data_IF_715319221635
#
_entry.id   IF_715319221635
#
_cell.length_a   1.000
_cell.length_b   1.000
_cell.length_c   1.000
_cell.angle_alpha   90.00
_cell.angle_beta   90.00
_cell.angle_gamma   90.00
#
_symmetry.space_group_name_H-M   'P 1'
#
loop_
_entity.id
_entity.type
_entity.pdbx_description
1 polymer ?
#
# COMPACT_ATOMS: atom_id res chain seq x y z
N UNK A 1 17.25 -46.62 11.23
CA UNK A 1 18.26 -45.91 10.42
C UNK A 1 17.50 -45.01 10.12
N UNK A 2 17.21 -44.05 9.93
CA UNK A 2 16.35 -42.83 9.61
C UNK A 2 16.41 -43.04 7.92
N UNK A 3 15.82 -42.76 7.25
CA UNK A 3 15.31 -43.03 5.99
C UNK A 3 16.07 -41.85 5.48
N UNK A 4 16.80 -41.45 3.95
CA UNK A 4 17.39 -40.55 3.21
C UNK A 4 16.36 -39.21 3.14
N UNK A 5 15.53 -39.67 2.81
CA UNK A 5 14.20 -38.76 2.34
C UNK A 5 13.47 -37.54 3.16
N UNK A 6 14.22 -37.84 4.85
CA UNK A 6 13.86 -36.72 5.63
C UNK A 6 14.59 -35.46 5.76
N UNK A 7 15.45 -35.37 4.99
CA UNK A 7 16.75 -34.38 4.74
C UNK A 7 15.90 -33.17 3.66
N UNK A 8 15.36 -33.64 2.99
CA UNK A 8 14.73 -33.25 1.51
C UNK A 8 13.26 -32.06 1.78
N UNK A 9 12.55 -32.22 3.20
CA UNK A 9 11.60 -31.51 3.38
C UNK A 9 11.72 -30.33 4.29
N UNK A 10 12.64 -30.46 4.93
CA UNK A 10 13.26 -29.20 6.10
C UNK A 10 13.25 -27.95 5.21
N UNK A 11 14.39 -28.37 3.84
CA UNK A 11 14.60 -27.21 2.85
C UNK A 11 14.36 -25.97 1.94
N UNK A 12 12.57 -26.20 2.67
CA UNK A 12 11.94 -25.61 1.46
C UNK A 12 11.10 -24.43 1.93
N UNK A 13 11.18 -24.38 2.74
CA UNK A 13 10.64 -23.00 3.52
C UNK A 13 11.73 -21.78 4.06
N UNK A 14 12.22 -21.34 2.81
CA UNK A 14 13.06 -20.24 2.84
C UNK A 14 12.16 -19.27 3.44
N UNK A 15 12.46 -18.15 4.06
CA UNK A 15 11.28 -17.21 4.31
C UNK A 15 10.71 -16.60 3.23
N UNK A 16 9.49 -16.38 2.96
CA UNK A 16 8.95 -15.90 2.13
C UNK A 16 9.98 -15.05 1.61
N UNK A 17 10.51 -14.85 0.45
CA UNK A 17 10.63 -13.34 -0.08
C UNK A 17 10.47 -12.26 -0.26
N UNK A 18 9.00 -11.99 0.20
CA UNK A 18 7.88 -10.83 0.33
C UNK A 18 7.14 -10.98 1.60
N UNK A 19 7.07 -10.35 2.71
CA UNK A 19 6.59 -10.18 3.98
C UNK A 19 5.19 -10.46 3.68
N UNK A 20 4.77 -11.25 3.01
CA UNK A 20 3.24 -11.06 2.58
C UNK A 20 1.68 -10.88 3.81
N UNK A 21 2.36 -11.31 4.64
CA UNK A 21 1.06 -10.59 5.93
C UNK A 21 1.26 -9.34 6.17
N UNK A 22 2.17 -8.61 6.10
CA UNK A 22 2.12 -6.74 5.97
C UNK A 22 1.84 -6.12 4.83
N UNK A 23 2.07 -6.91 3.70
CA UNK A 23 1.29 -6.87 2.53
C UNK A 23 -0.30 -6.49 2.77
N UNK A 24 -0.63 -7.96 3.30
CA UNK A 24 -2.06 -8.11 3.54
C UNK A 24 -2.86 -7.05 4.35
N UNK A 25 -2.19 -6.72 5.63
CA UNK A 25 -2.20 -5.68 6.21
C UNK A 25 -2.38 -4.15 5.73
N UNK A 26 -1.41 -3.58 4.87
CA UNK A 26 -1.34 -2.24 3.82
C UNK A 26 -2.61 -2.49 3.22
N UNK A 27 -3.02 -3.92 2.76
CA UNK A 27 -4.24 -3.76 1.61
C UNK A 27 -5.60 -3.52 2.45
N UNK A 28 -5.68 -3.84 3.93
CA UNK A 28 -6.71 -4.10 4.55
C UNK A 28 -6.80 -2.67 5.15
N UNK A 29 -5.98 -1.85 5.78
CA UNK A 29 -6.09 -0.61 5.67
C UNK A 29 -6.74 0.32 4.48
N UNK A 30 -6.26 0.31 3.10
CA UNK A 30 -6.36 1.08 2.31
C UNK A 30 -7.61 0.46 1.99
N UNK A 31 -8.64 -0.83 2.15
CA UNK A 31 -9.70 -1.31 1.89
C UNK A 31 -10.85 0.01 2.99
N UNK A 32 -10.50 -0.63 4.18
CA UNK A 32 -11.18 0.21 5.28
C UNK A 32 -10.78 2.14 5.11
N UNK A 33 -10.21 2.45 4.62
CA UNK A 33 -10.13 3.93 4.05
C UNK A 33 -11.21 4.13 2.56
N UNK A 34 -11.53 2.89 1.90
CA UNK A 34 -12.52 3.47 0.62
C UNK A 34 -13.93 3.02 1.33
N UNK A 35 -13.97 2.00 2.70
CA UNK A 35 -14.98 1.78 3.07
C UNK A 35 -15.56 3.04 4.01
N UNK A 36 -14.97 3.64 4.39
CA UNK A 36 -14.86 5.18 5.59
C UNK A 36 -14.95 6.32 4.64
N UNK A 37 -14.87 6.14 3.47
CA UNK A 37 -15.31 6.93 2.61
C UNK A 37 -16.29 6.61 1.60
N UNK A 38 -16.56 5.68 1.72
CA UNK A 38 -18.25 5.32 1.12
C UNK A 38 -19.27 6.01 2.02
N UNK A 39 -18.92 5.23 3.40
CA UNK A 39 -19.80 5.07 4.44
C UNK A 39 -20.09 6.96 4.43
N UNK A 40 -19.08 7.46 4.57
CA UNK A 40 -19.15 9.18 5.13
C UNK A 40 -20.10 9.62 4.06
N UNK A 41 -19.79 9.05 2.93
CA UNK A 41 -20.39 9.73 1.34
C UNK A 41 -21.89 9.23 1.58
N UNK A 42 -22.70 8.18 1.44
CA UNK A 42 -24.00 7.88 1.27
C UNK A 42 -24.30 7.77 2.78
N UNK A 43 -23.53 8.06 4.21
CA UNK A 43 -24.66 7.60 5.53
C UNK A 43 -24.42 9.33 6.30
N UNK A 44 -23.29 9.73 5.80
CA UNK A 44 -22.97 11.05 6.73
C UNK A 44 -22.92 11.04 7.94
N UNK A 45 -22.24 9.92 8.53
CA UNK A 45 -21.79 9.12 9.73
C UNK A 45 -21.04 10.43 10.38
N UNK A 46 -22.27 10.68 11.90
CA UNK A 46 -21.17 11.77 12.67
C UNK A 46 -20.32 11.67 13.37
N UNK A 47 -20.05 10.21 13.64
CA UNK A 47 -18.46 9.61 14.40
C UNK A 47 -17.53 9.85 13.35
N UNK A 48 -17.27 9.47 12.02
CA UNK A 48 -16.66 9.83 10.69
C UNK A 48 -15.90 11.78 10.49
N UNK A 49 -15.13 12.01 10.15
CA UNK A 49 -14.48 12.98 9.92
C UNK A 49 -15.75 13.59 8.64
N UNK A 50 -16.05 14.80 8.36
CA UNK A 50 -17.11 15.09 6.99
C UNK A 50 -15.88 15.07 5.47
N UNK A 51 -17.01 14.92 4.99
CA UNK A 51 -16.07 14.53 3.55
C UNK A 51 -15.54 15.05 3.19
N UNK A 52 -15.20 16.45 3.58
CA UNK A 52 -13.82 17.76 3.15
C UNK A 52 -12.49 16.63 3.72
N UNK A 53 -12.61 16.27 4.28
CA UNK A 53 -11.68 15.67 5.13
C UNK A 53 -10.74 14.66 4.32
N UNK A 54 -11.76 14.12 3.44
CA UNK A 54 -11.26 12.28 3.12
C UNK A 54 -10.64 13.30 1.53
N UNK A 55 -11.17 14.27 0.84
CA UNK A 55 -10.28 14.72 -0.22
C UNK A 55 -9.28 15.64 0.42
N UNK A 56 -8.28 15.21 -1.10
CA UNK A 56 -7.50 15.95 -1.35
C UNK A 56 -7.49 17.08 -2.10
N UNK A 57 -8.71 17.17 -2.76
CA UNK A 57 -9.36 18.49 -3.64
C UNK A 57 -8.67 18.21 -5.29
N UNK A 58 -7.70 16.88 -5.29
CA UNK A 58 -6.87 16.74 -6.28
C UNK A 58 -7.98 15.76 -7.52
N UNK A 59 -8.94 15.46 -7.14
CA UNK A 59 -9.90 14.55 -8.01
C UNK A 59 -11.49 14.58 -7.34
N UNK A 60 -12.50 14.70 -8.78
CA UNK A 60 -14.03 14.40 -7.76
C UNK A 60 -13.74 13.38 -7.16
N UNK A 61 -14.79 13.11 -6.73
CA UNK A 61 -15.17 11.65 -6.42
C UNK A 61 -15.59 10.51 -6.95
N UNK A 62 -16.26 11.09 -8.38
CA UNK A 62 -16.44 9.66 -9.54
C UNK A 62 -15.52 9.23 -10.01
N UNK A 63 -14.47 10.30 -9.84
CA UNK A 63 -13.03 9.10 -10.36
C UNK A 63 -12.35 8.58 -9.31
N UNK A 64 -12.01 9.24 -8.48
CA UNK A 64 -11.51 9.00 -6.98
C UNK A 64 -11.89 7.45 -6.50
N UNK A 65 -12.88 7.44 -6.62
CA UNK A 65 -13.49 5.77 -6.10
C UNK A 65 -13.43 4.92 -7.15
N UNK A 66 -13.32 4.96 -8.50
CA UNK A 66 -13.05 3.71 -9.21
C UNK A 66 -11.34 4.02 -9.41
N UNK A 67 -10.60 4.52 -8.91
CA UNK A 67 -9.14 4.58 -9.27
C UNK A 67 -8.75 3.86 -8.14
N UNK A 68 -9.63 4.17 -6.52
CA UNK A 68 -9.31 3.40 -5.33
C UNK A 68 -9.65 2.09 -5.43
N UNK A 69 -10.78 1.69 -6.59
CA UNK A 69 -11.07 0.18 -6.22
C UNK A 69 -10.01 -0.58 -7.28
N UNK A 70 -9.40 0.16 -8.62
CA UNK A 70 -8.35 -0.21 -9.19
C UNK A 70 -6.69 -0.51 -8.36
N UNK A 71 -6.36 0.16 -7.58
CA UNK A 71 -5.61 0.09 -6.61
C UNK A 71 -5.91 -0.87 -5.91
N UNK A 72 -6.88 -1.15 -5.01
CA UNK A 72 -7.00 -2.14 -4.22
C UNK A 72 -7.29 -3.40 -5.26
N UNK A 73 -7.93 -3.68 -5.88
CA UNK A 73 -7.43 -5.08 -6.72
C UNK A 73 -6.52 -5.44 -7.19
N UNK A 74 -5.45 -3.88 -7.64
CA UNK A 74 -4.28 -4.66 -7.92
C UNK A 74 -3.75 -5.43 -6.95
N UNK A 75 -3.62 -4.58 -5.81
CA UNK A 75 -3.25 -4.89 -4.29
C UNK A 75 -3.72 -6.41 -3.50
N UNK A 76 -4.68 -6.34 -4.20
CA UNK A 76 -5.01 -8.20 -3.75
C UNK A 76 -4.20 -8.88 -4.71
N UNK A 77 -4.21 -8.53 -6.07
CA UNK A 77 -4.27 -9.89 -7.11
C UNK A 77 -2.62 -9.69 -6.84
N UNK A 78 -1.67 -8.42 -6.41
CA UNK A 78 -0.28 -9.68 -5.83
C UNK A 78 -0.02 -9.52 -5.18
N UNK A 79 -1.29 -9.74 -4.11
CA UNK A 79 -0.77 -10.52 -2.50
C UNK A 79 -1.28 -11.72 -2.64
N UNK A 80 -2.13 -11.72 -3.74
CA UNK A 80 -2.47 -13.63 -3.99
C UNK A 80 -1.30 -14.14 -4.77
N UNK A 81 -0.89 -13.76 -6.02
CA UNK A 81 0.21 -13.85 -6.77
C UNK A 81 1.17 -14.40 -5.63
N UNK A 82 1.92 -13.71 -4.75
CA UNK A 82 2.80 -13.90 -3.90
C UNK A 82 2.65 -14.78 -3.16
N UNK A 83 1.30 -14.70 -2.02
CA UNK A 83 0.87 -15.79 -1.55
C UNK A 83 0.89 -17.41 -1.78
N UNK A 84 0.53 -17.10 -3.33
CA UNK A 84 0.30 -18.66 -3.86
C UNK A 84 1.61 -18.90 -4.67
N UNK A 85 2.36 -18.08 -4.43
CA UNK A 85 3.91 -18.14 -5.21
C UNK A 85 3.97 -18.90 -6.76
N UNK A 86 2.90 -18.06 -7.43
CA UNK A 86 2.55 -18.74 -8.85
C UNK A 86 2.03 -16.51 -9.20
N UNK A 87 2.74 -16.52 -10.32
CA UNK A 87 1.83 -15.80 -10.90
C UNK A 87 3.18 -14.42 -11.54
N UNK A 88 2.97 -13.55 -12.60
CA UNK A 88 3.40 -12.48 -13.51
C UNK A 88 4.38 -11.76 -12.01
N UNK A 89 3.72 -11.72 -11.01
CA UNK A 89 4.05 -10.54 -10.13
C UNK A 89 5.37 -11.08 -8.88
N UNK A 90 5.49 -12.46 -9.42
CA UNK A 90 6.28 -13.19 -8.38
C UNK A 90 7.69 -13.12 -8.99
N UNK A 91 8.27 -13.00 -10.20
CA UNK A 91 8.59 -13.07 -10.69
C UNK A 91 10.18 -12.15 -10.33
N UNK A 92 11.47 -12.64 -9.21
CA UNK A 92 11.58 -11.56 -9.02
C UNK A 92 12.93 -10.52 -10.22
N UNK A 93 12.02 -9.56 -10.86
CA UNK A 93 12.73 -8.29 -12.00
C UNK A 93 13.20 -7.50 -10.97
N UNK A 94 15.02 -7.66 -10.26
CA UNK A 94 15.48 -6.51 -10.06
C UNK A 94 15.08 -4.78 -10.07
N UNK A 95 15.26 -4.53 -11.66
CA UNK A 95 15.26 -3.73 -11.92
C UNK A 95 13.39 -3.04 -11.94
N UNK A 96 12.74 -4.18 -11.61
CA UNK A 96 11.10 -3.08 -11.26
C UNK A 96 11.39 -3.08 -10.19
N UNK A 97 11.64 -3.53 -9.02
CA UNK A 97 12.30 -3.68 -7.44
C UNK A 97 12.72 -2.47 -7.45
N UNK A 98 13.49 -2.33 -7.95
CA UNK A 98 14.69 -1.11 -7.93
C UNK A 98 13.55 0.00 -8.47
N UNK A 99 12.98 0.31 -9.37
CA UNK A 99 12.01 1.03 -10.46
C UNK A 99 10.73 1.54 -9.16
N UNK A 100 10.17 0.32 -9.05
CA UNK A 100 9.34 0.68 -7.78
C UNK A 100 9.78 1.53 -6.42
N UNK A 101 11.18 1.29 -5.71
CA UNK A 101 11.86 1.97 -5.03
C UNK A 101 11.60 3.55 -4.91
N UNK A 102 12.15 3.60 -5.99
CA UNK A 102 12.02 4.78 -6.64
C UNK A 102 11.17 6.26 -6.49
N UNK A 103 10.19 5.25 -7.01
CA UNK A 103 8.76 5.78 -7.16
C UNK A 103 8.12 5.92 -6.27
N UNK A 104 7.97 4.89 -4.98
CA UNK A 104 7.52 4.85 -3.58
C UNK A 104 8.67 6.06 -2.63
N UNK A 105 9.96 6.39 -2.40
CA UNK A 105 10.58 7.48 -2.33
C UNK A 105 9.95 9.02 -3.29
N UNK A 106 10.19 8.96 -4.12
CA UNK A 106 9.99 10.08 -4.75
C UNK A 106 8.00 10.02 -4.39
N UNK A 107 6.97 9.48 -4.60
CA UNK A 107 5.79 9.75 -4.00
C UNK A 107 5.61 9.70 -2.88
N UNK A 108 6.47 9.71 -1.70
CA UNK A 108 6.67 10.17 -0.02
C UNK A 108 7.21 11.04 0.27
N UNK A 109 7.99 11.71 -0.65
CA UNK A 109 8.64 12.85 -0.59
C UNK A 109 7.40 14.02 -1.40
N UNK A 110 6.75 13.59 -1.87
CA UNK A 110 5.60 14.67 -2.59
C UNK A 110 5.09 14.55 -1.58
N UNK A 111 4.69 13.41 -0.83
CA UNK A 111 4.06 13.68 0.68
C UNK A 111 4.46 14.57 1.86
N UNK A 112 5.73 14.54 1.82
CA UNK A 112 6.06 14.99 2.77
C UNK A 112 5.82 17.15 2.80
N UNK A 113 6.28 17.18 1.08
CA UNK A 113 6.18 18.37 0.86
C UNK A 113 4.96 19.07 0.91
N UNK A 114 4.18 18.25 0.73
CA UNK A 114 2.61 19.00 0.65
C UNK A 114 1.90 19.03 1.76
N UNK A 115 2.30 18.20 3.12
CA UNK A 115 2.31 18.27 4.19
C UNK A 115 2.84 19.48 4.81
N UNK A 116 4.08 19.70 4.12
CA UNK A 116 5.16 21.32 4.73
C UNK A 116 4.38 22.04 4.13
N UNK A 117 3.60 22.18 3.05
CA UNK A 117 3.14 23.26 2.38
C UNK A 117 1.92 23.26 3.08
N UNK A 118 0.96 22.12 3.21
CA UNK A 118 -0.68 22.65 4.19
C UNK A 118 -0.33 23.07 5.44
N UNK A 119 0.71 22.42 6.20
CA UNK A 119 0.70 22.59 7.29
C UNK A 119 1.49 24.31 7.70
N UNK A 120 2.12 24.80 6.64
CA UNK A 120 2.53 26.36 6.51
C UNK A 120 1.63 27.47 6.38
N UNK A 121 0.80 26.90 5.18
CA UNK A 121 -0.75 27.92 4.98
C UNK A 121 -1.69 27.75 5.46
N UNK A 122 -2.06 26.69 6.40
CA UNK A 122 -3.00 26.31 7.15
C UNK A 122 -2.77 25.56 8.69
N UNK A 123 -2.33 26.35 9.47
CA UNK A 123 -1.15 25.83 10.50
C UNK A 123 -2.70 25.07 11.64
N UNK A 124 -3.78 25.78 11.47
CA UNK A 124 -5.12 25.42 11.91
C UNK A 124 -5.49 24.36 11.37
N UNK A 125 -4.90 23.60 10.28
CA UNK A 125 -5.43 22.05 9.82
C UNK A 125 -4.47 20.99 11.04
N UNK A 126 -3.68 21.51 11.25
CA UNK A 126 -2.88 20.17 12.01
C UNK A 126 -3.62 19.14 12.78
N UNK A 127 -3.01 18.01 12.16
CA UNK A 127 -2.90 16.60 12.77
C UNK A 127 -3.91 16.35 12.62
N UNK A 128 -4.73 16.59 12.45
CA UNK A 128 -6.71 16.22 12.23
C UNK A 128 -7.15 17.12 10.82
N UNK A 129 -6.97 18.25 10.68
CA UNK A 129 -7.32 19.35 9.74
C UNK A 129 -7.56 18.60 8.08
N UNK A 130 -8.48 19.51 7.28
CA UNK A 130 -9.09 18.95 6.05
C UNK A 130 -7.75 18.04 5.40
N UNK A 131 -7.81 17.20 4.57
CA UNK A 131 -6.63 16.51 3.90
C UNK A 131 -5.68 16.21 4.42
N UNK A 132 -5.41 15.52 5.77
CA UNK A 132 -4.65 15.31 6.05
C UNK A 132 -4.55 13.36 6.16
N UNK A 133 -5.84 13.22 6.30
CA UNK A 133 -6.59 11.44 6.10
C UNK A 133 -6.17 11.20 4.72
N UNK A 134 -6.04 11.70 3.45
CA UNK A 134 -5.08 11.48 2.39
C UNK A 134 -3.79 10.96 2.18
N UNK A 135 -3.24 11.90 2.91
CA UNK A 135 -1.82 12.14 3.04
C UNK A 135 -1.14 10.78 3.82
N UNK A 136 -1.91 10.33 4.81
CA UNK A 136 -1.69 9.26 6.00
C UNK A 136 -1.48 7.97 4.80
N UNK A 137 -3.12 7.96 4.09
CA UNK A 137 -3.12 6.92 3.23
C UNK A 137 -2.03 6.79 1.88
N UNK A 138 -1.87 7.86 1.58
CA UNK A 138 -0.57 7.85 0.31
C UNK A 138 0.74 7.68 1.08
N UNK A 139 1.37 7.35 2.63
CA UNK A 139 2.24 6.65 2.91
C UNK A 139 1.95 5.16 2.77
N UNK A 140 0.88 4.86 3.59
CA UNK A 140 0.34 3.18 3.19
C UNK A 140 0.70 3.17 1.88
N UNK A 141 0.61 3.23 1.11
CA UNK A 141 0.81 2.96 -0.57
C UNK A 141 1.90 3.14 -0.42
N UNK A 142 2.53 4.13 -0.57
CA UNK A 142 4.16 4.26 -0.64
C UNK A 142 4.52 3.35 -0.01
N UNK A 143 4.43 2.68 1.38
CA UNK A 143 4.99 1.62 2.40
C UNK A 143 4.82 0.34 1.37
N UNK A 144 3.52 0.20 1.08
CA UNK A 144 3.10 -1.10 -0.14
C UNK A 144 4.17 -1.27 -1.11
N UNK A 145 4.31 -0.33 -2.01
CA UNK A 145 5.33 -0.13 -3.19
C UNK A 145 6.57 -0.46 -2.88
N UNK A 146 7.00 -0.08 -1.49
CA UNK A 146 8.86 -0.38 -0.97
C UNK A 146 8.54 -1.25 -0.23
N UNK A 147 7.64 -1.89 0.58
CA UNK A 147 7.90 -3.50 0.64
C UNK A 147 7.64 -4.19 -0.46
N UNK A 148 7.23 -4.54 -1.53
CA UNK A 148 6.68 -5.22 -2.89
C UNK A 148 7.70 -5.02 -3.40
N UNK A 149 8.66 -4.19 -3.59
CA UNK A 149 10.11 -3.94 -4.55
C UNK A 149 10.74 -4.49 -3.77
N UNK A 150 11.03 -4.41 -2.23
CA UNK A 150 12.13 -4.75 -1.59
C UNK A 150 12.01 -6.20 -1.74
N UNK A 151 11.14 -7.26 -1.37
CA UNK A 151 10.83 -9.01 -1.85
C UNK A 151 11.70 -8.70 -3.01
N UNK A 152 11.60 -8.36 -4.07
CA UNK A 152 11.95 -8.12 -5.69
C UNK A 152 13.46 -8.24 -5.66
N UNK A 153 14.06 -7.27 -4.73
CA UNK A 153 15.74 -7.25 -4.64
C UNK A 153 16.49 -8.04 -4.38
N UNK A 154 15.85 -8.76 -2.64
CA UNK A 154 15.87 -10.13 -2.38
C UNK A 154 16.43 -11.31 -3.27
N UNK A 155 15.71 -11.35 -4.30
CA UNK A 155 15.40 -12.46 -5.25
C UNK A 155 16.58 -12.37 -6.45
N UNK A 156 17.94 -11.82 -5.68
CA UNK A 156 18.83 -11.43 -6.25
C UNK A 156 20.29 -13.31 -6.32
N UNK A 157 19.96 -13.83 -6.65
CA UNK A 157 20.96 -15.01 -6.60
C UNK A 157 22.18 -14.32 -6.63
N UNK A 158 22.85 -14.23 -6.08
CA UNK A 158 24.86 -13.70 -6.13
C UNK A 158 25.13 -14.41 -7.04
#
# INVERSE_FOLDING_TARGET
MPTPTDGLRLHRLGPSRHPVPWLWVLTLLFLLRVLGQVLVACCQVPFLPPMAHWYSGLLPYPLLLPSQLLILGLQVKINRDLAQERGWFQQPRPRLGQGLQYVSYGYALVMVIRYGITMSLYPERRWLGEGTIPIVFHWLLAAYLWLWGWGHRRGRPL
#
